data_IF_109480113028
#
_entry.id   IF_109480113028
#
_cell.length_a   1.000
_cell.length_b   1.000
_cell.length_c   1.000
_cell.angle_alpha   90.00
_cell.angle_beta   90.00
_cell.angle_gamma   90.00
#
_symmetry.space_group_name_H-M   'P 1'
#
loop_
_entity.id
_entity.type
_entity.pdbx_description
1 polymer ?
#
# COMPACT_ATOMS: atom_id res chain seq x y z
N UNK A 1 -0.70 26.05 -28.20
CA UNK A 1 0.28 25.78 -27.03
C UNK A 1 -0.52 25.04 -25.77
N UNK A 2 -0.45 24.01 -25.25
CA UNK A 2 -0.90 23.59 -24.10
C UNK A 2 -1.05 24.46 -22.85
N UNK A 3 -2.05 24.79 -22.09
CA UNK A 3 -2.00 25.36 -21.02
C UNK A 3 -0.88 24.42 -20.16
N UNK A 4 -0.80 23.79 -19.68
CA UNK A 4 -0.22 22.93 -19.05
C UNK A 4 1.65 23.27 -19.49
N UNK A 5 1.75 23.55 -20.88
CA UNK A 5 3.43 23.72 -21.22
C UNK A 5 3.77 25.26 -21.29
N UNK A 6 2.69 25.96 -20.82
CA UNK A 6 3.23 27.18 -20.56
C UNK A 6 3.68 27.35 -18.93
N UNK A 7 3.30 26.63 -18.32
CA UNK A 7 3.30 26.64 -16.86
C UNK A 7 4.20 25.87 -16.42
N UNK A 8 4.56 24.31 -17.08
CA UNK A 8 5.90 23.40 -16.59
C UNK A 8 6.49 23.48 -17.62
N UNK A 9 7.60 22.69 -17.49
CA UNK A 9 8.89 22.71 -18.37
C UNK A 9 8.62 21.28 -18.35
N UNK A 10 8.26 20.22 -19.04
CA UNK A 10 8.47 18.88 -19.25
C UNK A 10 10.02 18.41 -19.08
N UNK A 11 10.38 17.40 -18.16
CA UNK A 11 11.47 16.89 -18.56
C UNK A 11 11.63 15.27 -18.88
N UNK A 12 11.79 14.23 -18.16
CA UNK A 12 11.88 12.82 -17.73
C UNK A 12 10.63 12.09 -17.69
N UNK A 13 10.17 11.21 -18.23
CA UNK A 13 8.89 9.75 -18.16
C UNK A 13 9.58 9.38 -16.91
N UNK A 14 9.05 9.52 -15.55
CA UNK A 14 9.37 8.63 -14.46
C UNK A 14 8.75 7.60 -14.28
N UNK A 15 7.16 7.17 -14.92
CA UNK A 15 6.43 5.79 -14.80
C UNK A 15 5.70 5.65 -15.17
N UNK A 16 5.01 5.06 -15.67
CA UNK A 16 4.21 4.44 -16.56
C UNK A 16 3.14 3.14 -15.82
N UNK A 17 1.73 3.42 -15.61
CA UNK A 17 1.09 2.82 -15.18
C UNK A 17 -0.01 2.70 -15.87
N UNK A 18 -1.20 1.66 -15.07
CA UNK A 18 -2.21 1.50 -15.82
C UNK A 18 -3.64 2.14 -15.87
N UNK A 19 -3.47 3.46 -15.06
CA UNK A 19 -4.25 4.67 -15.17
C UNK A 19 -3.18 6.15 -15.95
N UNK A 20 -2.34 5.93 -16.91
CA UNK A 20 -0.99 6.85 -17.19
C UNK A 20 0.23 7.38 -16.94
N UNK A 21 0.25 8.10 -17.09
CA UNK A 21 1.83 8.11 -16.91
C UNK A 21 2.30 9.68 -16.08
N UNK A 22 3.57 9.45 -15.45
CA UNK A 22 4.39 10.20 -14.95
C UNK A 22 5.29 10.76 -15.14
N UNK A 23 5.34 12.34 -15.13
CA UNK A 23 6.35 13.10 -16.05
C UNK A 23 6.87 13.46 -14.65
N UNK A 24 8.40 14.24 -14.73
CA UNK A 24 9.17 14.91 -13.92
C UNK A 24 9.14 16.17 -14.69
N UNK A 25 8.80 17.64 -14.21
CA UNK A 25 8.84 18.79 -14.66
C UNK A 25 9.25 20.10 -14.24
N UNK A 26 9.55 20.79 -14.17
CA UNK A 26 9.90 22.02 -13.81
C UNK A 26 8.70 23.13 -13.71
N UNK A 27 8.21 23.84 -12.54
CA UNK A 27 7.16 24.56 -12.51
C UNK A 27 7.91 25.99 -13.24
N UNK A 28 7.54 27.10 -14.33
CA UNK A 28 7.92 27.93 -14.39
C UNK A 28 7.84 29.13 -13.24
N UNK A 29 7.00 28.94 -12.24
CA UNK A 29 6.60 30.01 -11.69
C UNK A 29 7.17 30.17 -10.38
N UNK A 30 7.92 29.16 -10.13
CA UNK A 30 8.64 28.96 -8.75
C UNK A 30 10.17 28.42 -9.43
N UNK A 31 10.28 27.68 -10.59
CA UNK A 31 11.16 26.92 -10.59
C UNK A 31 11.47 25.81 -9.62
N UNK A 32 10.39 25.55 -9.01
CA UNK A 32 10.61 23.86 -8.18
C UNK A 32 10.17 23.04 -9.51
N UNK A 33 10.70 21.72 -8.90
CA UNK A 33 10.36 20.45 -9.53
C UNK A 33 9.20 19.95 -9.13
N UNK A 34 8.55 19.09 -9.88
CA UNK A 34 7.37 18.51 -9.57
C UNK A 34 7.12 17.10 -10.42
N UNK A 35 6.41 16.28 -9.96
CA UNK A 35 5.80 15.30 -10.61
C UNK A 35 4.11 15.30 -11.26
N UNK A 36 4.17 15.07 -12.71
CA UNK A 36 2.75 15.53 -13.51
C UNK A 36 2.21 14.01 -13.57
N UNK A 37 1.32 13.57 -12.68
CA UNK A 37 0.48 12.39 -13.27
C UNK A 37 -0.43 12.79 -14.03
N UNK A 38 -0.18 11.99 -15.75
CA UNK A 38 -1.26 12.26 -16.38
C UNK A 38 -2.37 11.00 -16.35
N UNK A 39 -3.43 11.21 -16.28
CA UNK A 39 -4.60 10.54 -16.45
C UNK A 39 -5.89 11.19 -17.74
N UNK A 40 -4.99 9.64 -18.94
CA UNK A 40 -5.90 10.02 -19.86
C UNK A 40 -7.66 9.25 -19.52
N UNK A 41 -8.43 9.95 -19.40
CA UNK A 41 -9.74 9.79 -19.27
C UNK A 41 -10.22 10.75 -19.83
N UNK A 42 -11.69 10.45 -20.66
CA UNK A 42 -12.58 10.93 -21.12
C UNK A 42 -13.74 12.02 -20.47
N UNK A 43 -12.62 13.26 -19.73
CA UNK A 43 -13.21 13.60 -18.90
C UNK A 43 -13.91 14.99 -19.47
N UNK A 44 -14.78 15.29 -19.29
CA UNK A 44 -15.91 16.34 -19.82
C UNK A 44 -16.50 17.29 -19.08
N UNK A 45 -16.31 17.27 -18.23
CA UNK A 45 -16.41 18.66 -17.24
C UNK A 45 -14.82 18.83 -16.17
N UNK A 46 -15.18 20.12 -15.36
CA UNK A 46 -14.12 20.17 -14.28
C UNK A 46 -14.95 19.21 -13.22
N UNK A 47 -16.23 19.29 -12.68
CA UNK A 47 -16.80 18.24 -12.02
C UNK A 47 -16.28 17.15 -11.79
N UNK A 48 -16.62 16.24 -13.18
CA UNK A 48 -16.06 15.14 -13.27
C UNK A 48 -14.62 14.95 -12.94
N UNK A 49 -13.96 15.63 -13.35
CA UNK A 49 -12.56 15.76 -13.16
C UNK A 49 -12.26 15.74 -11.07
N UNK A 50 -12.52 16.64 -10.12
CA UNK A 50 -12.64 17.18 -9.19
C UNK A 50 -13.12 15.74 -8.45
N UNK A 51 -14.15 15.28 -9.11
CA UNK A 51 -14.86 14.19 -8.34
C UNK A 51 -14.13 12.58 -8.58
N UNK A 52 -12.83 12.72 -9.24
CA UNK A 52 -12.44 11.27 -9.22
C UNK A 52 -11.56 11.08 -7.96
N UNK A 53 -11.18 9.77 -8.12
CA UNK A 53 -11.05 9.11 -6.25
C UNK A 53 -9.94 9.88 -5.93
N UNK A 54 -9.15 9.94 -6.38
CA UNK A 54 -7.39 10.33 -6.31
C UNK A 54 -7.90 11.50 -6.03
N UNK A 55 -8.54 12.20 -6.87
CA UNK A 55 -8.39 14.26 -6.66
C UNK A 55 -9.20 14.05 -5.54
N UNK A 56 -10.42 13.42 -4.90
CA UNK A 56 -10.74 13.94 -3.89
C UNK A 56 -10.51 13.59 -2.85
N UNK A 57 -9.70 12.36 -2.82
CA UNK A 57 -9.30 11.64 -2.01
C UNK A 57 -8.00 12.48 -1.13
N UNK A 58 -7.30 13.34 -1.99
CA UNK A 58 -5.71 13.96 -1.74
C UNK A 58 -6.53 15.18 -0.96
N UNK A 59 -7.41 15.60 -1.74
CA UNK A 59 -8.25 17.11 -1.26
C UNK A 59 -8.51 16.82 0.09
N UNK A 60 -9.72 15.87 0.73
CA UNK A 60 -10.28 16.03 1.90
C UNK A 60 -9.06 15.57 2.81
N UNK A 61 -8.62 14.26 2.23
CA UNK A 61 -6.85 14.35 3.25
C UNK A 61 -5.78 15.59 3.67
N UNK A 62 -5.94 16.48 2.69
CA UNK A 62 -5.43 17.62 3.20
C UNK A 62 -3.59 17.25 3.08
N UNK A 63 -2.70 18.02 3.91
CA UNK A 63 -1.74 17.71 3.54
C UNK A 63 -1.20 17.15 5.45
N UNK A 64 -0.18 16.32 4.68
CA UNK A 64 0.09 15.25 6.04
C UNK A 64 1.64 15.03 5.30
N UNK A 65 2.79 15.11 6.53
CA UNK A 65 4.18 14.87 5.76
C UNK A 65 4.37 13.23 4.94
N UNK A 66 3.52 12.33 5.21
CA UNK A 66 4.25 10.72 5.08
C UNK A 66 2.77 11.21 4.15
N UNK A 67 2.34 11.43 3.64
CA UNK A 67 1.26 11.72 2.56
C UNK A 67 1.30 12.44 1.13
N UNK A 68 2.02 11.98 -0.05
CA UNK A 68 1.87 12.76 -1.02
C UNK A 68 1.18 14.06 -1.76
N UNK A 69 2.38 14.77 -1.79
CA UNK A 69 1.04 16.17 -1.83
C UNK A 69 0.63 16.44 -3.13
N UNK A 70 -0.71 16.52 -3.52
CA UNK A 70 -1.24 16.76 -4.35
C UNK A 70 -1.50 18.30 -4.20
N UNK A 71 -0.31 19.41 -5.21
CA UNK A 71 -0.03 20.83 -5.26
C UNK A 71 -1.40 21.30 -6.47
N UNK A 72 -1.55 20.89 -6.93
CA UNK A 72 -2.41 21.45 -8.32
C UNK A 72 -3.22 20.56 -9.04
N UNK A 73 -4.35 21.03 -9.47
CA UNK A 73 -4.51 20.35 -10.45
C UNK A 73 -5.15 21.06 -12.38
N UNK A 74 -4.85 20.50 -13.69
CA UNK A 74 -5.14 20.71 -14.47
C UNK A 74 -6.13 19.96 -15.33
N UNK A 75 -7.02 20.31 -16.11
CA UNK A 75 -7.53 19.79 -16.99
C UNK A 75 -7.49 20.29 -18.32
N UNK A 76 -6.93 19.32 -19.45
CA UNK A 76 -7.05 19.87 -20.96
C UNK A 76 -7.12 18.97 -21.56
N UNK A 77 -7.56 18.96 -22.88
CA UNK A 77 -8.25 18.30 -24.15
C UNK A 77 -9.00 16.97 -23.70
N UNK A 78 -10.03 16.63 -22.26
CA UNK A 78 -10.54 16.02 -21.56
C UNK A 78 -9.59 15.33 -21.14
N UNK A 79 -8.43 15.64 -20.89
CA UNK A 79 -7.64 14.70 -19.63
C UNK A 79 -7.15 15.81 -18.36
N UNK A 80 -6.98 14.83 -17.06
CA UNK A 80 -6.62 15.31 -16.15
C UNK A 80 -5.12 15.26 -15.67
N UNK A 81 -4.46 16.43 -15.20
CA UNK A 81 -3.15 16.04 -15.04
C UNK A 81 -2.79 16.87 -13.18
N UNK A 82 -2.62 16.34 -12.60
CA UNK A 82 -2.66 16.23 -11.20
C UNK A 82 -1.23 16.40 -11.20
N UNK A 83 -1.02 17.32 -10.35
CA UNK A 83 0.88 17.83 -10.07
C UNK A 83 0.93 17.98 -8.50
N UNK A 84 2.13 16.93 -8.35
CA UNK A 84 2.55 16.86 -6.93
C UNK A 84 3.63 17.14 -6.86
N UNK A 85 3.93 17.20 -5.43
CA UNK A 85 5.59 17.47 -4.86
C UNK A 85 6.77 16.44 -5.79
N UNK A 86 7.92 16.45 -5.78
CA UNK A 86 8.35 15.59 -6.68
C UNK A 86 9.40 14.50 -5.43
N UNK A 87 9.26 13.22 -5.66
CA UNK A 87 9.67 12.30 -5.25
C UNK A 87 11.34 11.54 -6.20
N UNK A 88 12.26 10.88 -5.15
CA UNK A 88 13.19 10.63 -6.09
C UNK A 88 12.70 8.99 -6.92
N UNK A 89 12.35 8.16 -5.78
CA UNK A 89 11.48 7.28 -6.75
C UNK A 89 10.55 6.33 -5.51
N UNK A 90 10.03 5.12 -5.72
CA UNK A 90 9.24 4.09 -5.10
C UNK A 90 10.35 3.22 -3.92
N UNK A 91 9.67 2.96 -2.88
CA UNK A 91 10.16 1.57 -2.00
C UNK A 91 10.88 0.30 -3.15
N UNK A 92 10.50 0.11 -4.01
CA UNK A 92 10.23 -1.10 -4.78
C UNK A 92 11.58 -0.52 -5.63
N UNK A 93 11.71 0.52 -6.03
CA UNK A 93 13.17 0.87 -7.37
C UNK A 93 14.06 1.07 -5.97
N UNK A 94 14.50 1.65 -5.43
CA UNK A 94 15.11 1.91 -3.91
C UNK A 94 15.59 0.74 -4.09
N UNK A 95 15.27 -0.67 -3.40
CA UNK A 95 15.30 -2.13 -3.08
C UNK A 95 15.88 -2.84 -4.23
N UNK A 96 15.37 -2.68 -5.49
CA UNK A 96 16.19 -2.66 -6.62
C UNK A 96 17.63 -2.31 -7.03
N UNK A 97 17.59 -0.76 -6.89
CA UNK A 97 19.06 0.12 -6.87
C UNK A 97 19.92 -0.38 -5.75
N UNK A 98 19.38 -0.87 -4.15
CA UNK A 98 20.24 -1.33 -3.84
C UNK A 98 20.80 -2.86 -3.55
N UNK A 99 20.19 -3.75 -4.33
CA UNK A 99 20.75 -4.84 -4.17
C UNK A 99 22.08 -4.73 -4.59
N UNK A 100 22.67 -6.07 -4.07
CA UNK A 100 22.69 -6.98 -3.34
C UNK A 100 22.52 -6.50 -1.41
N UNK A 101 23.10 -4.94 -1.11
CA UNK A 101 22.95 -4.32 0.23
C UNK A 101 21.26 -4.29 0.51
N UNK A 102 20.75 -4.65 1.47
CA UNK A 102 19.79 -4.95 2.54
C UNK A 102 19.93 -3.99 2.93
N UNK A 103 18.50 -3.22 3.27
CA UNK A 103 18.71 -2.34 4.08
C UNK A 103 18.75 -2.96 5.81
N UNK A 104 19.27 -2.08 6.44
CA UNK A 104 19.96 -2.21 7.78
C UNK A 104 18.58 -2.41 8.75
N UNK A 105 18.10 -2.95 9.58
CA UNK A 105 16.67 -2.46 10.58
C UNK A 105 16.19 -1.67 11.19
N UNK A 106 17.36 -0.58 11.18
CA UNK A 106 17.02 1.03 11.59
C UNK A 106 16.29 1.52 10.49
N UNK A 107 16.62 1.34 8.85
CA UNK A 107 16.21 2.01 7.69
C UNK A 107 14.90 1.20 7.81
N UNK A 108 14.41 0.19 8.06
CA UNK A 108 13.36 -0.82 8.19
C UNK A 108 12.28 0.06 8.81
N UNK A 109 12.65 0.36 9.96
CA UNK A 109 11.92 1.11 11.59
C UNK A 109 11.80 2.04 11.00
N UNK A 110 12.68 2.92 10.40
CA UNK A 110 12.32 4.66 10.17
C UNK A 110 11.00 4.59 8.65
N UNK A 111 11.22 3.36 8.05
CA UNK A 111 10.32 3.74 6.52
C UNK A 111 8.76 3.17 7.20
N UNK A 112 9.22 2.07 8.36
CA UNK A 112 7.89 1.90 8.61
C UNK A 112 7.08 2.80 9.59
N UNK A 113 8.00 3.43 10.44
CA UNK A 113 7.73 4.11 11.17
C UNK A 113 6.52 5.42 10.63
N UNK A 114 7.19 5.99 9.67
CA UNK A 114 6.51 6.82 8.42
C UNK A 114 5.68 6.46 7.97
N UNK A 115 5.32 5.48 7.16
CA UNK A 115 4.07 4.63 6.98
C UNK A 115 3.01 4.53 7.22
N UNK A 116 3.48 3.79 8.84
CA UNK A 116 2.30 3.66 9.80
C UNK A 116 1.46 5.48 10.02
N UNK A 117 2.64 6.31 10.38
CA UNK A 117 1.96 7.52 10.55
C UNK A 117 1.12 8.57 9.54
N UNK A 118 1.61 8.14 8.19
CA UNK A 118 0.92 8.16 7.33
C UNK A 118 -0.58 7.56 7.51
N UNK A 119 -0.32 6.15 7.24
CA UNK A 119 -2.00 5.31 7.45
C UNK A 119 -2.87 5.43 8.77
N UNK A 120 -2.10 5.90 9.73
CA UNK A 120 -2.46 6.75 10.78
C UNK A 120 -3.47 7.55 10.69
N UNK A 121 -3.09 9.03 10.31
CA UNK A 121 -3.65 10.08 9.56
C UNK A 121 -4.79 9.24 8.49
N UNK A 122 -4.40 8.49 7.25
CA UNK A 122 -5.56 8.62 6.99
C UNK A 122 -6.73 7.68 7.28
N UNK A 123 -6.68 6.51 7.95
CA UNK A 123 -7.38 5.84 8.80
C UNK A 123 -8.44 6.81 9.44
N UNK A 124 -7.59 7.80 10.29
CA UNK A 124 -8.47 8.86 11.21
C UNK A 124 -9.44 9.74 10.30
N UNK A 125 -8.93 9.88 8.97
CA UNK A 125 -9.88 10.48 8.35
C UNK A 125 -10.85 9.92 7.19
N UNK A 126 -10.93 8.77 8.32
CA UNK A 126 -12.35 7.37 7.42
C UNK A 126 -11.84 7.09 5.83
N UNK A 127 -10.72 7.04 5.36
CA UNK A 127 -9.95 6.55 4.31
C UNK A 127 -9.04 5.42 4.77
N UNK A 128 -9.72 4.55 3.79
CA UNK A 128 -9.02 3.03 3.23
C UNK A 128 -8.20 3.15 1.79
N UNK A 129 -6.74 2.98 1.53
CA UNK A 129 -6.01 3.04 1.28
C UNK A 129 -6.15 1.95 -0.30
N UNK A 130 -6.14 0.74 0.16
CA UNK A 130 -6.84 -0.62 -0.48
C UNK A 130 -5.31 -0.78 -1.58
N UNK A 131 -4.78 -0.11 -2.31
CA UNK A 131 -4.03 -0.37 -2.78
C UNK A 131 -2.08 -0.15 -2.55
N UNK A 132 -1.63 -0.41 -1.15
CA UNK A 132 -0.67 -0.36 -0.17
C UNK A 132 0.52 -1.54 -0.50
N UNK A 133 1.80 -0.83 -1.45
CA UNK A 133 2.56 -1.75 -1.78
C UNK A 133 3.33 -0.82 -2.19
N UNK A 134 5.11 -1.68 -2.24
CA UNK A 134 6.35 -1.12 -2.10
C UNK A 134 6.13 -0.03 -3.33
N UNK A 135 5.78 -0.10 -4.39
CA UNK A 135 5.93 0.92 -5.43
C UNK A 135 5.05 1.97 -5.71
N UNK A 136 4.15 2.01 -4.36
CA UNK A 136 3.16 3.04 -3.90
C UNK A 136 3.83 3.52 -2.57
N UNK A 137 5.16 3.28 -1.97
CA UNK A 137 5.64 4.23 -1.21
C UNK A 137 6.77 4.92 -1.89
N UNK A 138 6.39 6.62 -1.63
CA UNK A 138 7.65 7.17 -2.09
C UNK A 138 9.01 7.60 -1.12
N UNK A 139 9.79 7.12 -2.21
CA UNK A 139 11.22 7.96 -1.12
C UNK A 139 11.70 9.73 -1.68
N UNK A 140 12.11 10.14 -1.02
CA UNK A 140 12.58 11.76 -1.28
C UNK A 140 14.05 11.22 -1.63
N UNK A 141 14.70 12.06 -2.30
CA UNK A 141 16.49 11.99 -2.78
C UNK A 141 17.48 11.53 -1.72
N UNK A 142 17.11 12.13 -0.66
CA UNK A 142 17.99 11.49 0.52
C UNK A 142 17.45 10.39 1.03
N UNK A 143 16.74 9.62 0.00
CA UNK A 143 16.10 8.31 0.87
C UNK A 143 15.43 8.49 2.32
N UNK A 144 15.41 9.76 3.02
CA UNK A 144 15.03 9.42 4.33
C UNK A 144 13.67 9.95 5.06
N UNK A 145 12.64 10.52 4.13
CA UNK A 145 11.50 11.04 4.11
C UNK A 145 10.98 9.97 2.99
N UNK A 146 9.97 9.31 3.37
CA UNK A 146 9.06 8.30 2.88
C UNK A 146 7.47 8.57 2.89
N UNK A 147 6.86 8.74 1.90
CA UNK A 147 5.15 9.04 1.73
C UNK A 147 4.27 7.78 0.76
N UNK A 148 3.14 8.04 1.60
CA UNK A 148 2.02 7.26 1.42
C UNK A 148 1.83 7.95 -0.64
N UNK A 149 1.29 6.91 -1.69
CA UNK A 149 1.47 7.92 -3.04
C UNK A 149 -0.07 6.58 -3.60
N UNK A 150 -0.22 7.54 -5.05
CA UNK A 150 -1.65 6.41 -5.42
C UNK A 150 -2.99 5.93 -4.74
N UNK A 151 -3.37 7.03 -4.72
CA UNK A 151 -4.83 7.26 -3.97
C UNK A 151 -5.82 6.79 -4.83
N UNK A 152 -5.57 6.41 -6.19
CA UNK A 152 -6.68 6.07 -6.88
C UNK A 152 -7.65 4.97 -6.52
N UNK A 153 -7.53 3.98 -5.87
CA UNK A 153 -8.01 2.78 -5.65
C UNK A 153 -8.46 3.35 -3.93
N UNK A 154 -8.36 4.34 -3.51
CA UNK A 154 -8.41 5.05 -2.01
C UNK A 154 -10.54 4.82 -2.32
N UNK A 155 -11.13 4.23 -0.82
CA UNK A 155 -12.14 4.87 -0.35
C UNK A 155 -12.68 5.09 0.82
N UNK A 156 -13.91 6.50 1.40
CA UNK A 156 -14.66 6.59 2.56
C UNK A 156 -14.84 5.41 3.13
N UNK A 157 -14.44 5.12 4.33
CA UNK A 157 -15.22 3.75 5.19
C UNK A 157 -17.11 4.03 5.70
N UNK A 158 -17.74 4.69 4.60
CA UNK A 158 -19.16 4.46 4.76
C UNK A 158 -19.82 3.26 5.83
N UNK A 159 -20.96 3.56 6.86
CA UNK A 159 -21.25 2.76 7.39
C UNK A 159 -22.36 1.73 7.18
N UNK A 160 -22.50 2.06 5.57
CA UNK A 160 -23.74 1.14 4.95
C UNK A 160 -22.95 1.02 3.45
N UNK A 161 -22.16 0.63 3.44
CA UNK A 161 -21.73 -0.09 2.20
C UNK A 161 -20.56 -1.30 2.45
N UNK A 162 -21.26 -2.63 2.19
CA UNK A 162 -20.46 -3.72 1.95
C UNK A 162 -19.70 -3.61 0.80
N UNK A 163 -18.36 -3.54 1.31
CA UNK A 163 -17.61 -2.94 -0.07
C UNK A 163 -17.46 -3.99 -1.07
N UNK A 164 -18.46 -4.69 -1.86
CA UNK A 164 -18.67 -5.20 -2.99
C UNK A 164 -17.58 -5.39 -3.75
N UNK A 165 -17.74 -6.80 -4.08
CA UNK A 165 -16.82 -7.45 -4.77
C UNK A 165 -16.39 -6.37 -6.09
N UNK A 166 -15.64 -5.07 -5.43
CA UNK A 166 -14.81 -4.82 -7.03
C UNK A 166 -13.45 -5.32 -7.27
N UNK A 167 -13.83 -5.78 -8.40
CA UNK A 167 -12.73 -6.66 -9.18
C UNK A 167 -11.45 -6.19 -8.77
N UNK A 168 -10.51 -6.50 -8.09
CA UNK A 168 -9.07 -5.90 -7.60
C UNK A 168 -8.54 -6.23 -8.82
N UNK A 169 -7.95 -5.23 -9.49
CA UNK A 169 -7.41 -5.64 -10.54
C UNK A 169 -5.65 -5.21 -10.31
N UNK A 170 -4.91 -5.21 -8.71
CA UNK A 170 -4.01 -4.56 -8.61
C UNK A 170 -2.92 -5.69 -8.40
N UNK A 171 -1.78 -5.68 -7.92
CA UNK A 171 -0.89 -6.42 -7.56
C UNK A 171 -1.10 -7.60 -6.41
N UNK A 172 -1.22 -8.56 -6.59
CA UNK A 172 -2.08 -9.50 -5.53
C UNK A 172 -1.06 -9.95 -4.45
N UNK A 173 0.36 -9.73 -4.15
CA UNK A 173 0.89 -10.31 -3.37
C UNK A 173 0.78 -9.66 -1.82
N UNK A 174 0.03 -8.38 -1.91
CA UNK A 174 -0.03 -7.43 -0.71
C UNK A 174 -1.77 -7.59 -0.53
N UNK A 175 -2.61 -8.85 -0.96
CA UNK A 175 -3.71 -8.62 -0.77
C UNK A 175 -4.34 -9.53 0.35
N UNK A 176 -5.02 -9.09 1.62
CA UNK A 176 -5.24 -9.83 2.44
C UNK A 176 -6.15 -11.06 2.73
N UNK A 177 -6.47 -11.90 3.41
CA UNK A 177 -6.76 -13.04 3.18
C UNK A 177 -8.69 -12.63 2.83
N UNK A 178 -9.11 -12.15 3.76
CA UNK A 178 -10.54 -11.71 3.68
C UNK A 178 -10.60 -10.91 1.96
N UNK A 179 -10.02 -10.26 1.58
CA UNK A 179 -9.92 -9.59 0.58
C UNK A 179 -10.29 -10.99 -1.31
N UNK A 180 -8.97 -11.70 -0.89
CA UNK A 180 -9.31 -12.88 -1.58
C UNK A 180 -10.27 -14.05 -1.84
N UNK A 181 -10.88 -13.88 -0.08
CA UNK A 181 -12.16 -15.17 -0.31
C UNK A 181 -13.35 -13.92 -0.37
N UNK A 182 -13.31 -12.72 -0.84
CA UNK A 182 -14.61 -11.91 -1.17
C UNK A 182 -15.45 -11.34 -0.11
N UNK A 183 -14.65 -11.47 1.46
CA UNK A 183 -15.22 -11.18 2.38
C UNK A 183 -15.52 -9.53 2.83
N UNK A 184 -16.30 -9.29 3.22
CA UNK A 184 -16.40 -7.78 3.87
C UNK A 184 -14.67 -7.04 4.70
N UNK A 185 -14.31 -6.04 4.05
CA UNK A 185 -13.09 -5.81 4.64
C UNK A 185 -13.30 -4.15 4.62
N UNK A 186 -12.15 -3.76 5.50
CA UNK A 186 -12.04 -2.36 5.61
C UNK A 186 -10.12 -2.04 6.50
N UNK A 187 -10.02 -1.21 7.00
CA UNK A 187 -8.87 -0.68 7.32
C UNK A 187 -7.89 -1.23 7.78
N UNK A 188 -8.27 -2.87 8.07
CA UNK A 188 -7.52 -3.87 8.45
C UNK A 188 -6.85 -4.77 7.61
N UNK A 189 -7.54 -4.67 6.31
CA UNK A 189 -6.67 -4.66 4.66
C UNK A 189 -5.10 -4.27 4.53
N UNK A 190 -5.13 -2.96 4.39
CA UNK A 190 -3.89 -2.12 4.89
C UNK A 190 -2.88 -2.40 6.00
N UNK A 191 -3.39 -2.69 7.14
CA UNK A 191 -2.43 -3.52 7.89
C UNK A 191 -1.80 -4.32 7.50
N UNK A 192 -2.47 -5.37 6.87
CA UNK A 192 -2.08 -6.59 6.16
C UNK A 192 -0.79 -6.32 5.55
N UNK A 193 -1.55 -5.53 4.46
CA UNK A 193 -0.21 -4.48 3.16
C UNK A 193 0.85 -3.97 4.04
N UNK A 194 0.72 -3.36 5.07
CA UNK A 194 1.89 -2.72 5.63
C UNK A 194 2.91 -4.27 6.39
N UNK A 195 2.36 -5.23 7.28
CA UNK A 195 2.99 -6.72 7.17
C UNK A 195 3.98 -6.68 6.26
N UNK A 196 3.30 -7.21 5.30
CA UNK A 196 4.00 -7.52 3.71
C UNK A 196 5.08 -6.62 3.22
N UNK A 197 5.07 -5.46 3.48
CA UNK A 197 5.71 -4.18 3.14
C UNK A 197 7.13 -4.19 4.09
N UNK A 198 6.93 -4.51 5.12
CA UNK A 198 7.76 -4.64 6.25
C UNK A 198 8.76 -5.80 6.36
N UNK A 199 8.07 -6.81 5.47
CA UNK A 199 8.52 -8.49 5.33
C UNK A 199 10.04 -8.09 3.64
N UNK A 200 9.11 -7.49 3.08
CA UNK A 200 9.91 -7.10 1.85
C UNK A 200 10.75 -6.24 2.05
N UNK A 201 11.06 -5.47 2.89
CA UNK A 201 12.14 -4.16 3.46
C UNK A 201 13.06 -5.25 3.96
N UNK A 202 13.19 -6.49 4.34
CA UNK A 202 14.22 -6.45 5.11
C UNK A 202 14.63 -7.75 4.08
N UNK A 203 14.14 -8.41 3.18
CA UNK A 203 14.21 -9.74 2.09
C UNK A 203 14.43 -8.99 0.78
N UNK A 204 13.79 -8.01 0.54
CA UNK A 204 14.15 -7.52 -1.18
C UNK A 204 13.13 -8.06 -1.74
N UNK A 205 12.17 -9.40 -1.59
CA UNK A 205 11.61 -10.10 -2.11
C UNK A 205 10.20 -9.65 -1.47
N UNK A 206 8.73 -10.16 -2.28
CA UNK A 206 7.07 -10.17 -1.81
C UNK A 206 7.07 -11.80 -0.94
N UNK A 207 6.86 -11.19 0.01
CA UNK A 207 6.56 -12.40 1.62
C UNK A 207 5.70 -13.50 0.98
N UNK A 208 4.62 -12.94 0.30
CA UNK A 208 4.01 -13.74 -0.41
C UNK A 208 3.73 -13.24 -1.75
N UNK A 209 4.53 -14.54 -2.57
CA UNK A 209 4.43 -14.47 -4.51
C UNK A 209 3.62 -15.47 -4.70
N UNK A 210 2.11 -15.09 -4.93
CA UNK A 210 1.43 -15.92 -5.54
C UNK A 210 1.20 -16.12 -7.23
N UNK A 211 0.98 -16.75 -7.40
CA UNK A 211 0.34 -16.58 -9.02
C UNK A 211 -1.34 -16.37 -9.44
N UNK A 212 -1.42 -16.84 -8.94
CA UNK A 212 -3.27 -16.78 -8.77
C UNK A 212 -4.00 -16.46 -7.23
N UNK A 213 -5.26 -16.21 -7.03
CA UNK A 213 -5.76 -16.16 -5.86
C UNK A 213 -5.69 -17.40 -5.06
N UNK A 214 -5.77 -18.76 -5.74
CA UNK A 214 -5.26 -19.62 -4.76
C UNK A 214 -3.73 -19.82 -4.08
N UNK A 215 -3.20 -19.54 -5.02
CA UNK A 215 -1.47 -19.70 -5.23
C UNK A 215 -1.19 -18.85 -4.36
N UNK A 216 -1.87 -17.82 -3.99
CA UNK A 216 -1.68 -16.34 -3.00
C UNK A 216 -2.02 -16.69 -1.35
N UNK A 217 -3.14 -17.76 -1.41
CA UNK A 217 -3.87 -18.04 -0.32
C UNK A 217 -2.57 -19.22 0.37
N UNK A 218 -2.09 -20.27 -1.15
CA UNK A 218 -1.21 -21.00 -0.49
C UNK A 218 -0.21 -20.42 0.03
N UNK A 219 0.63 -19.45 -0.86
CA UNK A 219 2.12 -18.66 0.18
C UNK A 219 1.94 -18.29 1.34
N UNK A 220 0.54 -17.75 1.51
CA UNK A 220 0.06 -17.67 2.93
C UNK A 220 0.05 -18.36 4.02
N UNK A 221 -0.41 -19.84 3.68
CA UNK A 221 -0.52 -20.81 4.33
C UNK A 221 1.15 -21.46 4.56
N UNK A 222 1.82 -21.18 3.59
CA UNK A 222 3.20 -21.36 3.59
C UNK A 222 3.98 -20.75 4.94
N UNK A 223 3.84 -19.73 4.94
CA UNK A 223 4.33 -18.55 6.05
C UNK A 223 3.41 -18.59 7.23
N UNK A 224 2.10 -18.26 7.67
CA UNK A 224 1.55 -18.39 8.37
C UNK A 224 0.63 -19.65 9.30
N UNK A 225 0.86 -20.63 8.34
CA UNK A 225 -0.06 -21.31 8.83
C UNK A 225 -1.48 -21.68 7.96
N UNK A 226 -2.33 -22.72 8.23
CA UNK A 226 -3.75 -22.58 7.39
C UNK A 226 -4.40 -21.68 8.80
N UNK A 227 -5.38 -21.14 8.44
CA UNK A 227 -6.59 -20.79 9.86
C UNK A 227 -6.79 -22.17 9.86
N UNK A 228 -7.70 -21.93 11.35
CA UNK A 228 -8.55 -23.03 12.17
C UNK A 228 -9.81 -22.26 12.27
N UNK A 229 -10.71 -23.00 12.90
CA UNK A 229 -12.42 -22.20 12.73
C UNK A 229 -12.45 -21.50 14.19
N UNK A 230 -11.21 -22.13 15.25
CA UNK A 230 -10.90 -21.17 16.34
C UNK A 230 -10.22 -19.50 15.73
N UNK A 231 -9.57 -19.69 14.94
CA UNK A 231 -8.69 -18.40 14.48
C UNK A 231 -9.49 -17.71 13.37
N UNK A 232 -9.80 -18.20 12.61
CA UNK A 232 -11.08 -17.24 11.68
C UNK A 232 -12.40 -17.74 11.06
N UNK A 233 -13.25 -18.17 12.35
CA UNK A 233 -14.21 -18.75 11.63
C UNK A 233 -15.64 -18.52 10.60
N UNK A 234 -15.03 -17.29 10.40
CA UNK A 234 -16.05 -16.22 9.10
C UNK A 234 -15.55 -16.98 7.79
N UNK A 235 -13.60 -16.58 7.88
CA UNK A 235 -12.70 -17.33 6.34
C UNK A 235 -12.96 -18.47 6.33
N UNK A 236 -12.88 -19.57 7.00
CA UNK A 236 -13.06 -20.93 6.76
C UNK A 236 -14.37 -21.26 6.67
N UNK A 237 -15.47 -20.99 7.09
CA UNK A 237 -16.74 -20.90 6.60
C UNK A 237 -17.12 -20.73 5.03
N UNK A 238 -15.96 -19.07 5.03
CA UNK A 238 -16.47 -18.18 3.45
C UNK A 238 -15.82 -19.43 2.61
N UNK A 239 -14.59 -20.01 2.41
CA UNK A 239 -13.75 -21.06 2.02
C UNK A 239 -14.84 -22.35 1.46
N UNK A 240 -15.00 -23.23 2.62
CA UNK A 240 -16.00 -24.32 2.55
C UNK A 240 -17.04 -23.93 1.94
N UNK A 241 -17.76 -22.59 1.45
CA UNK A 241 -18.85 -21.84 0.69
C UNK A 241 -18.28 -21.91 -0.67
N UNK A 242 -16.82 -21.83 -0.75
CA UNK A 242 -16.67 -21.79 -2.17
C UNK A 242 -15.92 -23.03 -3.17
N UNK A 243 -16.04 -23.68 -1.85
CA UNK A 243 -15.01 -25.54 -2.22
C UNK A 243 -13.40 -25.21 -2.22
N UNK A 244 -13.63 -24.76 -1.95
CA UNK A 244 -11.77 -24.60 -1.38
C UNK A 244 -11.16 -24.60 -0.03
N UNK A 245 -10.05 -25.67 0.12
CA UNK A 245 -9.65 -25.95 1.35
C UNK A 245 -8.20 -25.24 1.66
N UNK A 246 -8.42 -24.86 2.63
CA UNK A 246 -6.68 -24.34 2.86
C UNK A 246 -5.60 -25.23 3.15
N UNK A 247 -4.73 -25.12 1.95
CA UNK A 247 -3.39 -26.29 2.07
C UNK A 247 -2.92 -26.13 3.60
N UNK A 248 -2.40 -26.90 3.72
CA UNK A 248 -0.87 -27.69 4.90
C UNK A 248 -1.47 -28.10 6.34
N UNK A 249 -0.28 -28.32 7.09
CA UNK A 249 -1.21 -28.81 8.44
C UNK A 249 -2.06 -28.46 9.43
N UNK A 250 -3.57 -28.33 10.06
CA UNK A 250 -3.88 -27.93 11.00
C UNK A 250 -2.90 -27.30 12.38
N UNK A 251 -1.89 -28.60 12.65
CA UNK A 251 -1.36 -28.63 13.58
C UNK A 251 0.36 -27.26 13.43
N UNK A 252 0.02 -26.55 12.54
CA UNK A 252 1.09 -25.35 12.18
C UNK A 252 0.93 -24.05 13.04
N UNK A 253 -0.36 -23.89 13.31
CA UNK A 253 -0.57 -22.60 14.37
C UNK A 253 0.76 -22.43 15.42
N UNK A 254 0.81 -23.47 15.95
CA UNK A 254 2.27 -23.07 16.87
C UNK A 254 3.59 -22.87 16.84
N UNK A 255 3.75 -22.75 15.10
CA UNK A 255 4.88 -22.84 14.91
C UNK A 255 5.08 -21.16 13.97
N UNK A 256 3.83 -20.27 14.05
CA UNK A 256 3.50 -19.48 13.13
C UNK A 256 4.45 -18.18 12.88
N UNK A 257 5.31 -18.14 14.55
CA UNK A 257 6.05 -17.20 14.88
C UNK A 257 7.49 -17.46 14.09
N UNK A 258 7.69 -18.85 14.18
CA UNK A 258 9.02 -19.80 13.51
C UNK A 258 9.37 -19.58 12.68
N UNK A 259 8.18 -19.56 11.68
CA UNK A 259 7.72 -19.79 9.87
C UNK A 259 8.12 -18.22 9.93
N UNK A 260 7.79 -17.14 10.09
CA UNK A 260 7.69 -15.65 9.89
C UNK A 260 9.23 -15.41 10.26
N UNK A 261 9.71 -16.04 10.82
CA UNK A 261 11.53 -15.53 11.10
C UNK A 261 12.54 -16.26 10.45
N UNK A 262 11.71 -17.08 9.97
CA UNK A 262 12.33 -18.02 8.74
C UNK A 262 12.80 -17.33 7.20
N UNK A 263 11.08 -16.69 7.18
CA UNK A 263 11.12 -16.08 5.99
C UNK A 263 11.49 -14.75 6.31
N UNK A 264 11.88 -14.11 6.69
CA UNK A 264 12.25 -12.75 7.15
C UNK A 264 13.92 -12.61 7.64
N UNK A 265 15.03 -13.66 7.44
CA UNK A 265 16.07 -13.95 8.36
C UNK A 265 16.41 -12.49 8.39
N UNK A 266 17.16 -12.26 9.44
CA UNK A 266 18.01 -11.51 9.94
C UNK A 266 17.23 -9.86 10.72
N UNK A 267 15.83 -10.03 10.70
CA UNK A 267 15.10 -9.37 11.47
C UNK A 267 15.14 -9.49 12.86
N UNK A 268 15.42 -8.84 14.03
CA UNK A 268 14.42 -8.84 15.49
C UNK A 268 13.52 -9.44 15.56
N UNK A 269 13.21 -10.12 17.23
CA UNK A 269 12.20 -10.52 17.41
C UNK A 269 10.97 -10.04 17.11
N UNK A 270 11.13 -8.56 17.70
CA UNK A 270 10.43 -7.18 17.55
C UNK A 270 9.98 -7.23 16.71
N UNK A 271 11.05 -7.39 15.18
CA UNK A 271 10.23 -7.17 13.78
C UNK A 271 9.37 -7.96 13.36
N UNK A 272 9.74 -9.35 13.64
CA UNK A 272 9.01 -10.64 13.62
C UNK A 272 7.64 -10.22 14.01
N UNK A 273 7.77 -9.97 15.64
CA UNK A 273 6.34 -9.76 16.19
C UNK A 273 5.56 -9.16 15.84
N UNK A 274 6.01 -7.87 14.95
CA UNK A 274 5.29 -7.34 14.52
C UNK A 274 4.55 -7.68 13.09
N UNK A 275 5.33 -8.07 12.44
CA UNK A 275 5.45 -8.66 11.34
C UNK A 275 3.94 -9.80 11.13
N UNK A 276 4.17 -10.69 12.11
CA UNK A 276 3.32 -11.88 12.72
C UNK A 276 1.69 -10.70 13.15
N UNK A 277 2.23 -10.14 13.84
CA UNK A 277 1.00 -9.23 14.28
C UNK A 277 -0.03 -8.25 13.33
N UNK A 278 0.62 -7.88 12.20
CA UNK A 278 -0.08 -7.12 11.08
C UNK A 278 -0.83 -8.38 10.12
N UNK A 279 0.17 -9.46 10.05
CA UNK A 279 -0.33 -10.75 9.32
C UNK A 279 -1.91 -11.64 9.98
N UNK A 280 -1.91 -11.13 10.79
CA UNK A 280 -3.41 -11.90 11.24
C UNK A 280 -3.99 -12.38 10.54
N UNK A 281 -4.92 -13.86 10.64
CA UNK A 281 -5.83 -14.09 9.56
C UNK A 281 -6.80 -13.60 9.85
N UNK A 282 -7.16 -13.73 11.39
CA UNK A 282 -8.60 -12.76 11.81
C UNK A 282 -8.52 -11.21 11.73
N UNK A 283 -9.07 -10.16 10.70
CA UNK A 283 -9.08 -8.74 10.37
C UNK A 283 -8.73 -8.19 11.84
N UNK A 284 -9.92 -9.22 12.70
CA UNK A 284 -9.88 -8.10 13.85
C UNK A 284 -9.31 -8.16 15.17
N UNK A 285 -8.05 -8.96 14.80
CA UNK A 285 -7.18 -8.94 15.13
C UNK A 285 -5.42 -8.33 14.76
N UNK A 286 -5.51 -8.18 13.79
CA UNK A 286 -4.39 -6.68 13.34
C UNK A 286 -4.28 -6.09 14.16
N UNK A 287 -3.76 -5.30 14.56
CA UNK A 287 -3.40 -3.62 15.34
C UNK A 287 -4.07 -2.93 14.17
N UNK A 288 -4.38 -2.10 14.80
CA UNK A 288 -4.27 -0.10 14.08
C UNK A 288 -3.25 0.10 13.86
N UNK A 289 -3.39 1.50 12.56
CA UNK A 289 -1.46 1.79 12.59
C UNK A 289 -1.32 2.37 14.05
N UNK A 290 -2.28 3.32 14.98
CA UNK A 290 -1.72 4.05 15.85
C UNK A 290 -1.24 2.55 16.68
N UNK A 291 -2.39 1.40 17.09
CA UNK A 291 -1.25 0.46 18.23
C UNK A 291 -0.24 -0.09 17.78
N UNK A 292 0.13 -0.15 16.11
CA UNK A 292 1.48 -1.01 15.82
C UNK A 292 2.39 0.44 15.97
N UNK A 293 2.34 1.66 16.07
CA UNK A 293 3.42 2.51 15.95
C UNK A 293 3.51 2.81 17.65
N UNK A 294 3.00 2.08 18.61
CA UNK A 294 3.23 1.77 19.98
C UNK A 294 3.86 0.38 20.35
N UNK A 295 4.29 0.03 19.31
CA UNK A 295 4.70 -1.52 19.00
C UNK A 295 6.29 -1.63 20.16
N UNK A 296 6.89 -2.59 20.45
CA UNK A 296 8.38 -2.30 21.15
C UNK A 296 9.50 -2.32 20.07
N UNK A 297 8.78 -2.79 18.83
CA UNK A 297 10.01 -2.77 17.74
C UNK A 297 10.31 -1.13 17.04
N UNK A 298 9.59 0.16 17.80
CA UNK A 298 9.73 1.29 17.82
C UNK A 298 10.00 1.92 19.08
N UNK A 299 10.56 1.56 19.95
CA UNK A 299 11.13 2.24 20.81
C UNK A 299 12.38 1.80 21.16
N UNK A 300 12.91 3.01 20.74
CA UNK A 300 14.28 3.31 20.63
C UNK A 300 15.01 4.96 21.25
#
# INVERSE_FOLDING_TARGET
MSNLTLVFEMEDRVGEGSFGSVWRATDKRDLETVAIKFLKDHITSWEQCMNMIEIKSLLNLGHHPNIVHLKDVFMENNNAYLIFENMDCSLLHLMKRRFPIFFQEKEVRHYMFQLLMGLAYMHRQGYVHRDLKPDNALVDFDGLHVKIADLGMAREVSESSPTGVAEYVTTRWYRAPEVLLGLPHGPAMDMWAMGCIMAELFTFRPLFLGSNSVDQIDKICGVIGRPSLKMWEEGVRRADLLGFEFPGDEHACGVRRWRVSKAVPGASMEAVHLIDWLCSWDPSKRPTAMEALQHPFFDI
#
